data_IF_736479215243
#
_entry.id   IF_736479215243
#
_cell.length_a   1.000
_cell.length_b   1.000
_cell.length_c   1.000
_cell.angle_alpha   90.00
_cell.angle_beta   90.00
_cell.angle_gamma   90.00
#
_symmetry.space_group_name_H-M   'P 1'
#
loop_
_entity.id
_entity.type
_entity.pdbx_description
1 polymer ?
#
# COMPACT_ATOMS: atom_id res chain seq x y z
N UNK A 1 -24.43 -10.94 26.07
CA UNK A 1 -23.49 -11.09 26.89
C UNK A 1 -22.73 -12.40 26.18
N UNK A 2 -21.22 -12.53 25.50
CA UNK A 2 -20.96 -13.24 25.10
C UNK A 2 -20.23 -14.17 26.40
N UNK A 3 -19.55 -15.39 26.39
CA UNK A 3 -19.06 -15.80 27.28
C UNK A 3 -17.72 -15.02 27.85
N UNK A 4 -18.21 -14.76 28.76
CA UNK A 4 -17.50 -14.05 29.98
C UNK A 4 -15.63 -14.59 29.68
N UNK A 5 -14.73 -13.59 28.92
CA UNK A 5 -13.42 -14.36 29.34
C UNK A 5 -12.78 -13.67 30.96
N UNK A 6 -13.49 -15.06 31.47
CA UNK A 6 -12.32 -15.52 32.71
C UNK A 6 -10.87 -15.60 32.81
N UNK A 7 -10.69 -15.25 34.05
CA UNK A 7 -8.92 -15.50 34.18
C UNK A 7 -8.36 -14.02 34.14
N UNK A 8 -6.78 -14.47 34.30
CA UNK A 8 -6.35 -13.20 34.80
C UNK A 8 -4.86 -13.29 33.25
N UNK A 9 -4.85 -11.89 32.95
CA UNK A 9 -3.86 -12.58 31.59
C UNK A 9 -2.32 -12.49 32.85
N UNK A 10 -1.78 -13.51 31.76
CA UNK A 10 -0.43 -13.82 32.00
C UNK A 10 0.83 -14.09 30.46
N UNK A 11 1.63 -13.07 30.88
CA UNK A 11 2.28 -12.40 29.83
C UNK A 11 3.71 -13.38 29.36
N UNK A 12 4.21 -13.96 30.75
CA UNK A 12 5.31 -15.19 31.01
C UNK A 12 4.70 -16.43 29.76
N UNK A 13 3.66 -17.13 30.34
CA UNK A 13 3.12 -18.01 30.30
C UNK A 13 2.53 -18.16 28.46
N UNK A 14 1.81 -17.35 28.15
CA UNK A 14 1.65 -16.52 26.43
C UNK A 14 3.47 -16.65 25.96
N UNK A 15 4.37 -15.88 26.46
CA UNK A 15 5.62 -15.65 25.37
C UNK A 15 6.10 -16.91 25.52
N UNK A 16 6.23 -17.86 26.40
CA UNK A 16 6.98 -19.27 26.27
C UNK A 16 6.29 -20.14 25.49
N UNK A 17 4.73 -20.37 25.64
CA UNK A 17 3.91 -21.03 24.73
C UNK A 17 4.91 -20.87 23.15
N UNK A 18 4.20 -19.27 23.30
CA UNK A 18 5.23 -18.82 21.71
C UNK A 18 6.13 -18.93 21.14
N UNK A 19 7.02 -19.03 22.22
CA UNK A 19 8.29 -18.90 21.72
C UNK A 19 8.99 -20.35 21.80
N UNK A 20 8.19 -21.77 22.58
CA UNK A 20 8.75 -23.00 21.99
C UNK A 20 7.74 -23.15 20.96
N UNK A 21 6.72 -22.52 19.92
CA UNK A 21 5.79 -22.78 18.75
C UNK A 21 6.61 -22.19 17.91
N UNK A 22 7.29 -21.15 18.27
CA UNK A 22 8.40 -20.68 17.10
C UNK A 22 10.06 -21.30 16.85
N UNK A 23 10.64 -21.89 17.99
CA UNK A 23 11.62 -22.80 18.23
C UNK A 23 11.81 -23.86 17.28
N UNK A 24 10.35 -24.41 16.50
CA UNK A 24 10.59 -25.51 15.31
C UNK A 24 11.42 -24.73 13.67
N UNK A 25 10.71 -23.43 13.96
CA UNK A 25 11.00 -22.58 12.53
C UNK A 25 12.55 -22.52 12.34
N UNK A 26 12.46 -22.56 11.15
CA UNK A 26 14.14 -22.55 10.26
C UNK A 26 14.91 -20.98 10.39
N UNK A 27 16.11 -21.35 10.62
CA UNK A 27 16.66 -19.82 11.08
C UNK A 27 16.94 -18.85 10.53
N UNK A 28 16.98 -18.83 9.16
CA UNK A 28 16.45 -18.14 8.16
C UNK A 28 15.35 -17.35 7.87
N UNK A 29 13.78 -17.63 9.00
CA UNK A 29 12.96 -17.25 9.25
C UNK A 29 12.83 -15.95 10.05
N UNK A 30 12.24 -14.77 9.79
CA UNK A 30 11.76 -13.83 11.06
C UNK A 30 11.03 -14.51 12.08
N UNK A 31 11.05 -14.31 13.37
CA UNK A 31 10.15 -14.96 14.54
C UNK A 31 9.99 -13.91 15.02
N UNK A 32 8.17 -13.28 14.81
CA UNK A 32 7.63 -12.33 15.45
C UNK A 32 6.58 -13.10 16.54
N UNK A 33 6.62 -11.96 17.57
CA UNK A 33 5.80 -12.29 18.36
C UNK A 33 4.65 -11.27 18.34
N UNK A 34 3.15 -11.07 17.89
CA UNK A 34 2.24 -9.73 17.77
C UNK A 34 1.78 -9.98 19.81
N UNK A 35 1.76 -8.93 20.73
CA UNK A 35 0.86 -9.26 22.17
C UNK A 35 0.01 -8.18 21.35
N UNK A 36 -1.52 -8.66 21.66
CA UNK A 36 -2.59 -7.45 22.09
C UNK A 36 -3.15 -7.55 23.85
N UNK A 37 -2.63 -6.64 24.69
CA UNK A 37 -3.10 -6.42 25.44
C UNK A 37 -3.88 -5.85 25.92
N UNK A 38 -4.81 -6.10 26.37
CA UNK A 38 -6.51 -4.93 27.32
C UNK A 38 -6.02 -5.52 28.64
N UNK A 39 -5.16 -6.08 29.23
CA UNK A 39 -5.28 -6.09 30.96
C UNK A 39 -4.00 -5.23 31.00
N UNK A 40 -3.99 -4.41 32.26
CA UNK A 40 -3.15 -3.54 32.70
C UNK A 40 -2.21 -4.13 33.91
N UNK A 41 -2.38 -5.17 33.93
CA UNK A 41 -1.63 -6.23 34.74
C UNK A 41 -1.36 -7.48 34.58
N UNK A 42 -0.34 -8.39 35.04
CA UNK A 42 0.02 -9.60 34.32
C UNK A 42 0.43 -10.22 35.88
N UNK A 43 -0.71 -11.60 35.70
CA UNK A 43 0.05 -12.68 37.01
C UNK A 43 0.72 -13.72 36.80
N UNK A 44 2.05 -13.34 36.51
CA UNK A 44 2.60 -14.40 35.80
C UNK A 44 3.95 -15.00 37.29
N UNK A 45 3.96 -16.44 37.03
CA UNK A 45 4.56 -17.31 37.97
C UNK A 45 5.93 -16.83 38.41
N UNK A 46 6.49 -16.38 37.88
CA UNK A 46 7.81 -15.94 37.72
C UNK A 46 8.40 -14.25 37.16
N UNK A 47 9.71 -14.13 37.26
CA UNK A 47 10.46 -12.82 36.71
C UNK A 47 10.68 -13.17 35.05
N UNK A 48 9.17 -12.48 34.43
CA UNK A 48 9.76 -12.23 32.53
C UNK A 48 10.78 -11.50 32.19
N UNK A 49 11.55 -10.47 33.08
CA UNK A 49 12.63 -9.85 33.11
C UNK A 49 14.15 -10.61 32.62
N UNK A 50 13.93 -11.52 33.62
CA UNK A 50 15.08 -12.09 34.16
C UNK A 50 15.46 -13.64 33.42
N UNK A 51 14.13 -13.91 33.32
CA UNK A 51 13.91 -15.19 33.14
C UNK A 51 13.30 -16.00 31.20
N UNK A 52 12.75 -14.72 30.98
CA UNK A 52 12.22 -15.19 29.55
C UNK A 52 12.91 -14.25 28.30
N UNK A 53 13.06 -12.87 28.78
CA UNK A 53 13.03 -11.84 28.12
C UNK A 53 14.75 -12.76 27.14
N UNK A 54 15.50 -12.86 28.57
CA UNK A 54 16.75 -13.63 28.01
C UNK A 54 17.24 -14.68 26.75
N UNK A 55 16.08 -15.76 27.37
CA UNK A 55 15.45 -17.04 26.12
C UNK A 55 15.16 -16.13 24.61
N UNK A 56 14.47 -15.08 25.38
CA UNK A 56 13.36 -15.08 23.56
C UNK A 56 15.05 -13.67 22.52
N UNK A 57 15.34 -13.33 23.94
CA UNK A 57 16.57 -12.80 23.04
C UNK A 57 17.86 -13.67 22.13
N UNK A 58 18.14 -14.83 22.82
CA UNK A 58 18.67 -15.71 22.53
C UNK A 58 18.43 -16.66 21.20
N UNK A 59 17.21 -16.57 21.36
CA UNK A 59 16.37 -17.53 20.27
C UNK A 59 16.11 -16.05 19.25
N UNK A 60 16.47 -15.13 18.93
CA UNK A 60 16.39 -13.99 17.72
C UNK A 60 14.30 -13.83 17.66
N UNK A 61 13.89 -13.62 18.83
CA UNK A 61 12.31 -13.31 18.97
C UNK A 61 12.34 -12.08 18.76
N UNK A 62 11.65 -11.28 18.01
CA UNK A 62 11.27 -9.95 18.23
C UNK A 62 10.06 -10.05 19.07
N UNK A 63 9.41 -9.13 19.48
CA UNK A 63 8.18 -9.01 20.25
C UNK A 63 7.77 -7.72 20.29
N UNK A 64 6.61 -7.40 19.13
CA UNK A 64 5.79 -6.12 19.33
C UNK A 64 4.95 -6.80 19.80
N UNK A 65 4.51 -5.04 20.90
CA UNK A 65 3.20 -5.27 21.95
C UNK A 65 2.24 -3.93 21.33
N UNK A 66 0.79 -4.12 21.21
CA UNK A 66 -0.19 -3.73 20.84
C UNK A 66 -1.02 -3.04 22.44
N UNK A 67 -1.06 -2.41 23.29
CA UNK A 67 -1.83 -1.67 23.85
C UNK A 67 -3.02 -0.73 23.94
N UNK A 68 -4.89 -1.84 24.43
CA UNK A 68 -5.85 -1.35 24.41
C UNK A 68 -5.82 0.20 25.14
N UNK A 69 -5.37 0.21 26.16
CA UNK A 69 -6.08 1.36 27.19
C UNK A 69 -4.35 2.03 27.90
N UNK A 70 -3.87 1.38 28.53
CA UNK A 70 -2.56 1.83 28.82
C UNK A 70 -0.97 1.30 28.68
N UNK A 71 -0.11 1.99 28.59
CA UNK A 71 1.31 1.24 28.62
C UNK A 71 1.57 0.62 29.87
N UNK A 72 2.13 -0.65 29.41
CA UNK A 72 2.77 -1.44 30.32
C UNK A 72 4.01 -1.65 30.27
N UNK A 73 5.05 -0.76 31.50
CA UNK A 73 6.15 -0.87 31.31
C UNK A 73 6.89 -2.14 31.03
N UNK A 74 6.46 -2.99 31.36
CA UNK A 74 6.96 -4.58 31.51
C UNK A 74 7.05 -4.90 30.04
N UNK A 75 5.73 -4.83 28.74
CA UNK A 75 5.93 -5.00 27.74
C UNK A 75 6.76 -4.08 26.87
N UNK A 76 7.05 -2.68 27.33
CA UNK A 76 7.68 -2.00 26.64
C UNK A 76 8.94 -2.33 26.63
N UNK A 77 9.67 -2.32 27.87
CA UNK A 77 10.72 -3.33 28.00
C UNK A 77 11.65 -4.25 27.17
N UNK A 78 10.21 -5.23 27.09
CA UNK A 78 10.49 -6.67 26.30
C UNK A 78 10.43 -6.02 24.72
N UNK A 79 9.82 -5.65 24.38
CA UNK A 79 9.90 -4.44 22.99
C UNK A 79 11.01 -4.18 22.51
N UNK A 80 11.34 -3.16 23.32
CA UNK A 80 12.33 -2.48 23.05
C UNK A 80 13.93 -3.20 22.74
N UNK A 81 13.87 -4.43 23.95
CA UNK A 81 14.95 -5.39 24.18
C UNK A 81 15.25 -6.20 23.09
N UNK A 82 14.09 -6.11 22.49
CA UNK A 82 13.66 -7.49 21.67
C UNK A 82 13.46 -6.80 19.87
N UNK A 83 13.83 -5.67 20.18
CA UNK A 83 13.83 -4.45 18.60
C UNK A 83 12.33 -5.04 18.25
N UNK A 84 11.50 -5.15 18.65
CA UNK A 84 10.12 -4.67 18.61
C UNK A 84 9.58 -3.72 18.83
N UNK A 85 8.05 -3.21 18.59
CA UNK A 85 7.49 -1.90 18.73
C UNK A 85 6.35 -1.92 19.61
N UNK A 86 5.97 -0.83 20.57
CA UNK A 86 4.75 -1.07 21.86
C UNK A 86 4.13 0.23 21.07
N UNK A 87 2.86 0.08 20.98
CA UNK A 87 1.91 0.92 20.71
C UNK A 87 0.52 1.13 21.98
N UNK A 88 -0.08 2.07 21.77
CA UNK A 88 -1.09 1.71 22.81
C UNK A 88 -2.29 2.55 21.84
N UNK A 89 -2.90 1.58 22.11
CA UNK A 89 -4.01 2.64 21.04
C UNK A 89 -5.00 3.41 21.36
N UNK A 90 -5.07 4.80 20.98
CA UNK A 90 -6.30 5.43 21.74
C UNK A 90 -7.73 5.45 20.87
N UNK A 91 -7.69 5.41 19.70
CA UNK A 91 -9.27 4.87 18.66
C UNK A 91 -9.38 3.37 18.08
N UNK A 92 -10.23 3.16 17.89
CA UNK A 92 -10.47 1.76 16.68
C UNK A 92 -9.84 2.57 15.34
N UNK A 93 -9.30 3.48 14.89
CA UNK A 93 -9.01 3.47 13.77
C UNK A 93 -7.37 3.42 14.06
N UNK A 94 -6.86 4.26 14.99
CA UNK A 94 -5.78 4.25 15.23
C UNK A 94 -5.12 2.43 15.63
N UNK A 95 -5.98 1.63 16.09
CA UNK A 95 -5.78 -0.15 16.84
C UNK A 95 -5.45 -0.33 15.14
N UNK A 96 -6.37 -0.18 14.37
CA UNK A 96 -5.98 -0.53 12.79
C UNK A 96 -5.32 -0.11 12.20
N UNK A 97 -4.26 0.75 12.82
CA UNK A 97 -3.48 1.44 11.93
C UNK A 97 -1.91 0.74 12.88
N UNK A 98 -2.08 0.36 13.81
CA UNK A 98 -1.04 -0.31 15.01
C UNK A 98 -0.70 -1.59 14.34
N UNK A 99 -1.93 -2.25 14.15
CA UNK A 99 -2.41 -3.59 13.62
C UNK A 99 -1.44 -3.49 12.07
N UNK A 100 -2.12 -2.66 11.25
CA UNK A 100 -1.20 -2.98 10.29
C UNK A 100 0.08 -2.45 9.70
N UNK A 101 0.62 -2.05 10.77
CA UNK A 101 2.03 -1.87 10.47
C UNK A 101 2.52 -2.62 11.18
N UNK A 102 2.27 -3.39 11.56
CA UNK A 102 2.78 -5.15 11.75
C UNK A 102 2.73 -5.87 10.62
N UNK A 103 1.88 -5.66 9.72
CA UNK A 103 1.97 -6.19 8.16
C UNK A 103 2.65 -6.40 7.14
N UNK A 104 3.89 -5.32 7.61
CA UNK A 104 5.10 -4.70 6.83
C UNK A 104 6.08 -5.32 7.55
N UNK A 105 6.69 -6.47 6.70
CA UNK A 105 7.96 -7.63 6.48
C UNK A 105 8.97 -6.29 7.38
N UNK A 106 9.73 -6.49 8.74
CA UNK A 106 10.24 -5.58 9.53
C UNK A 106 11.45 -5.65 8.86
N UNK A 107 12.62 -4.68 9.00
CA UNK A 107 13.98 -5.10 8.51
C UNK A 107 14.72 -6.06 9.70
N UNK A 108 15.52 -6.62 8.62
CA UNK A 108 16.51 -7.77 9.95
C UNK A 108 17.47 -7.16 10.31
N UNK A 109 17.18 -7.02 11.59
CA UNK A 109 17.94 -6.20 12.53
C UNK A 109 19.73 -7.29 12.38
N UNK A 110 20.66 -6.78 11.82
CA UNK A 110 22.04 -7.40 11.48
C UNK A 110 22.52 -7.14 13.13
N UNK A 111 22.59 -7.89 13.84
CA UNK A 111 23.26 -7.96 15.23
C UNK A 111 24.63 -6.97 15.25
N UNK A 112 25.01 -6.30 15.12
CA UNK A 112 26.16 -5.23 15.00
C UNK A 112 27.25 -6.12 15.99
N UNK A 113 27.07 -7.03 16.60
CA UNK A 113 28.10 -7.66 18.26
C UNK A 113 28.20 -9.72 17.68
N UNK A 114 27.79 -9.96 16.24
CA UNK A 114 27.69 -11.20 15.99
C UNK A 114 28.64 -11.74 14.79
N UNK A 115 29.43 -10.75 15.10
CA UNK A 115 30.49 -11.31 13.70
C UNK A 115 31.45 -12.74 13.69
N UNK A 116 31.04 -13.19 15.39
CA UNK A 116 31.94 -14.47 15.75
C UNK A 116 31.10 -14.94 16.21
N UNK A 117 29.66 -14.91 16.32
CA UNK A 117 28.83 -15.93 16.93
C UNK A 117 28.13 -16.85 15.62
N UNK A 118 27.98 -18.61 16.33
CA UNK A 118 27.19 -18.69 15.14
C UNK A 118 25.62 -19.03 15.13
N UNK A 119 25.26 -17.59 15.09
CA UNK A 119 23.60 -17.35 15.80
C UNK A 119 23.65 -15.81 14.36
N UNK A 120 24.46 -15.44 13.84
CA UNK A 120 24.15 -14.82 12.48
C UNK A 120 23.19 -15.28 11.82
N UNK A 121 22.00 -14.49 11.55
CA UNK A 121 21.44 -14.12 10.45
C UNK A 121 21.94 -15.06 9.09
N UNK A 122 21.52 -15.87 8.75
CA UNK A 122 22.35 -15.98 7.17
C UNK A 122 21.17 -15.91 6.16
N UNK A 123 21.70 -15.00 4.92
CA UNK A 123 20.59 -15.65 3.98
C UNK A 123 20.52 -16.74 3.39
N UNK A 124 20.33 -17.78 3.72
CA UNK A 124 20.12 -19.36 3.13
C UNK A 124 19.10 -19.29 2.29
N UNK A 125 19.57 -19.87 1.00
CA UNK A 125 18.97 -19.91 -0.01
C UNK A 125 17.71 -21.54 0.46
N UNK A 126 16.46 -21.41 0.33
CA UNK A 126 14.90 -22.06 0.83
C UNK A 126 15.09 -22.92 -0.04
N UNK A 127 15.42 -24.37 -0.37
CA UNK A 127 14.73 -25.02 -1.72
C UNK A 127 12.90 -24.90 -2.05
N UNK A 128 12.48 -24.54 -2.45
CA UNK A 128 11.03 -24.19 -2.51
C UNK A 128 10.21 -25.06 -3.43
N UNK A 129 9.35 -25.49 -3.82
CA UNK A 129 8.44 -26.48 -4.95
C UNK A 129 7.76 -25.60 -5.37
N UNK A 130 7.31 -25.60 -7.06
CA UNK A 130 6.71 -24.71 -7.94
C UNK A 130 5.66 -25.91 -8.24
N UNK A 131 4.33 -26.16 -7.95
CA UNK A 131 3.81 -27.47 -8.25
C UNK A 131 3.12 -27.14 -9.28
N UNK A 132 2.55 -28.01 -10.04
CA UNK A 132 1.50 -27.91 -11.00
C UNK A 132 0.21 -27.96 -10.85
N UNK A 133 -0.72 -27.29 -11.25
CA UNK A 133 -2.37 -27.51 -10.92
C UNK A 133 -2.66 -28.59 -11.89
N UNK A 134 -3.47 -29.78 -11.33
CA UNK A 134 -3.74 -30.86 -12.64
C UNK A 134 -4.82 -31.23 -11.91
N UNK A 135 -5.77 -31.28 -13.46
CA UNK A 135 -7.38 -31.58 -13.09
C UNK A 135 -7.62 -32.94 -14.02
N UNK A 136 -8.43 -33.38 -12.99
CA UNK A 136 -8.86 -35.02 -13.29
C UNK A 136 -10.31 -35.09 -13.76
N UNK A 137 -10.96 -35.66 -14.23
CA UNK A 137 -12.56 -35.90 -14.55
C UNK A 137 -12.71 -37.12 -13.29
N UNK A 138 -12.25 -37.82 -12.97
CA UNK A 138 -12.99 -39.03 -11.56
C UNK A 138 -11.91 -37.93 -10.28
N UNK A 139 -12.26 -37.98 -9.43
CA UNK A 139 -11.77 -37.12 -8.19
C UNK A 139 -10.96 -38.10 -7.74
N UNK A 140 -9.42 -37.59 -7.26
CA UNK A 140 -8.50 -38.75 -7.10
C UNK A 140 -8.39 -38.30 -5.65
N UNK A 141 -7.26 -39.37 -5.26
CA UNK A 141 -7.01 -38.82 -2.98
C UNK A 141 -5.89 -37.86 -3.56
N UNK A 142 -6.01 -36.86 -2.78
CA UNK A 142 -5.14 -35.55 -2.67
C UNK A 142 -4.43 -35.75 -1.36
N UNK A 143 -5.32 -36.12 -0.07
CA UNK A 143 -4.40 -36.06 1.19
C UNK A 143 -5.40 -37.21 1.95
N UNK A 144 -4.60 -37.91 2.55
CA UNK A 144 -4.94 -39.29 3.43
C UNK A 144 -4.05 -38.99 4.54
N UNK A 145 -4.54 -38.67 6.01
CA UNK A 145 -4.15 -39.17 7.22
C UNK A 145 -5.12 -39.92 7.75
N UNK A 146 -4.64 -40.51 9.27
CA UNK A 146 -5.25 -42.13 9.24
C UNK A 146 -6.99 -41.74 9.58
N UNK A 147 -7.48 -39.97 10.30
CA UNK A 147 -8.59 -39.74 10.20
C UNK A 147 -9.48 -39.33 9.04
N UNK A 148 -8.62 -38.51 8.02
CA UNK A 148 -9.18 -37.64 7.39
C UNK A 148 -8.75 -38.38 5.89
N UNK A 149 -9.68 -39.03 4.68
CA UNK A 149 -9.41 -38.92 3.36
C UNK A 149 -9.86 -37.48 2.78
N UNK A 150 -9.24 -36.79 1.66
CA UNK A 150 -9.64 -35.69 0.69
C UNK A 150 -9.82 -36.43 -0.45
N UNK A 151 -10.57 -36.44 -1.02
CA UNK A 151 -10.70 -36.50 -2.56
C UNK A 151 -11.20 -35.31 -3.15
N UNK A 152 -10.47 -34.93 -4.39
CA UNK A 152 -10.75 -33.94 -5.15
C UNK A 152 -10.32 -34.39 -6.52
N UNK A 153 -11.03 -33.56 -7.39
CA UNK A 153 -11.06 -33.59 -8.94
C UNK A 153 -9.54 -32.61 -9.35
N UNK A 154 -9.45 -31.35 -8.63
CA UNK A 154 -8.17 -30.81 -9.03
C UNK A 154 -7.69 -30.75 -7.43
N UNK A 155 -6.09 -31.17 -7.78
CA UNK A 155 -4.97 -30.49 -7.03
C UNK A 155 -3.58 -30.35 -7.54
N UNK A 156 -2.64 -29.60 -6.36
CA UNK A 156 -1.41 -29.56 -7.01
C UNK A 156 -0.75 -30.19 -6.33
N UNK A 157 0.47 -30.82 -7.64
CA UNK A 157 1.37 -31.97 -8.06
C UNK A 157 2.87 -31.42 -7.17
N UNK A 158 3.07 -32.12 -6.08
CA UNK A 158 4.18 -31.55 -5.68
C UNK A 158 5.58 -32.02 -6.62
N UNK A 159 6.30 -31.19 -7.26
CA UNK A 159 7.45 -31.70 -8.12
C UNK A 159 8.88 -32.38 -8.24
N UNK A 160 8.59 -32.76 -6.39
CA UNK A 160 9.49 -33.85 -6.05
C UNK A 160 8.95 -35.12 -5.85
N UNK A 161 8.10 -35.17 -4.91
CA UNK A 161 7.87 -36.32 -4.56
C UNK A 161 6.76 -36.61 -5.32
N UNK A 162 5.89 -35.97 -6.30
CA UNK A 162 4.34 -36.19 -7.02
C UNK A 162 3.55 -36.22 -5.71
N UNK A 163 3.26 -36.21 -4.78
CA UNK A 163 2.36 -36.17 -3.57
C UNK A 163 1.33 -34.88 -4.22
N UNK A 164 -0.18 -34.97 -3.87
CA UNK A 164 -1.14 -34.49 -4.69
C UNK A 164 -1.09 -33.21 -3.02
N UNK A 165 -1.48 -32.14 -3.22
CA UNK A 165 -1.78 -30.85 -1.69
C UNK A 165 -3.27 -30.16 -2.69
N UNK A 166 -4.40 -30.17 -1.72
CA UNK A 166 -5.39 -29.54 -2.12
C UNK A 166 -5.24 -28.04 -2.09
N UNK A 167 -4.33 -27.06 -1.50
CA UNK A 167 -4.38 -25.28 -1.46
C UNK A 167 -2.73 -25.43 -1.20
N UNK A 168 -2.67 -24.17 -1.70
CA UNK A 168 -1.21 -23.83 -1.24
C UNK A 168 -1.07 -21.90 -0.96
N UNK A 169 -0.23 -21.54 -0.02
CA UNK A 169 0.89 -22.14 0.19
C UNK A 169 1.06 -23.25 1.18
N UNK A 170 1.41 -24.41 1.03
CA UNK A 170 1.61 -25.53 1.91
C UNK A 170 3.01 -26.31 2.38
N UNK A 171 3.27 -26.82 3.13
CA UNK A 171 4.26 -28.08 3.11
C UNK A 171 3.96 -29.59 2.39
N UNK A 172 4.73 -29.90 1.35
CA UNK A 172 4.60 -31.30 0.97
C UNK A 172 4.72 -32.27 2.22
N UNK A 173 3.41 -32.67 2.61
CA UNK A 173 3.52 -33.79 3.59
C UNK A 173 4.01 -35.29 3.28
N UNK A 174 4.73 -35.61 2.17
CA UNK A 174 5.72 -36.82 2.06
C UNK A 174 7.28 -36.18 1.94
N UNK A 175 7.24 -35.28 1.38
CA UNK A 175 8.91 -34.74 1.07
C UNK A 175 9.33 -33.99 1.51
N UNK A 176 8.68 -32.91 2.71
CA UNK A 176 8.67 -31.47 3.35
C UNK A 176 8.80 -30.38 2.81
N UNK A 177 8.96 -30.66 1.30
CA UNK A 177 9.06 -29.42 0.61
C UNK A 177 7.98 -28.14 0.58
N UNK A 178 8.57 -27.48 0.89
CA UNK A 178 7.90 -25.85 0.61
C UNK A 178 6.72 -25.65 -0.65
N UNK A 179 5.12 -25.80 -0.60
CA UNK A 179 4.84 -25.61 -2.11
C UNK A 179 4.56 -23.99 -2.50
N UNK A 180 4.53 -23.83 -2.96
CA UNK A 180 4.48 -21.72 -3.54
C UNK A 180 3.83 -21.88 -4.79
N UNK A 181 3.18 -20.73 -5.25
CA UNK A 181 2.93 -19.71 -7.00
C UNK A 181 3.44 -19.33 -6.64
N UNK A 182 4.55 -18.81 -8.19
CA UNK A 182 5.05 -17.75 -8.24
C UNK A 182 4.16 -16.48 -7.70
N UNK A 183 3.07 -16.50 -8.13
CA UNK A 183 2.29 -15.01 -7.58
C UNK A 183 2.35 -15.16 -6.14
N UNK A 184 2.40 -15.76 -5.53
CA UNK A 184 2.58 -16.09 -3.99
C UNK A 184 3.75 -14.97 -3.43
N UNK A 185 5.12 -15.20 -4.18
CA UNK A 185 6.16 -14.66 -3.77
C UNK A 185 6.35 -13.30 -4.47
N UNK A 186 5.19 -13.35 -6.17
CA UNK A 186 5.27 -12.13 -6.76
C UNK A 186 4.76 -10.90 -5.84
N UNK A 187 3.35 -11.23 -4.68
CA UNK A 187 2.59 -10.24 -4.15
C UNK A 187 3.68 -10.02 -3.19
N UNK A 188 4.88 -10.29 -2.55
CA UNK A 188 5.55 -9.39 -1.49
C UNK A 188 6.91 -8.81 -2.41
N UNK A 189 6.54 -8.55 -3.60
CA UNK A 189 7.56 -7.81 -4.23
C UNK A 189 7.66 -5.98 -4.09
N UNK A 190 6.61 -5.86 -3.91
CA UNK A 190 6.07 -4.26 -3.30
C UNK A 190 6.82 -3.73 -1.96
N UNK A 191 7.22 -4.55 -1.07
CA UNK A 191 8.30 -4.59 0.12
C UNK A 191 9.20 -4.68 -0.06
N UNK A 192 10.16 -5.39 -1.19
CA UNK A 192 11.74 -5.35 -2.04
C UNK A 192 11.70 -4.12 -2.51
N UNK A 193 10.79 -3.62 -3.36
CA UNK A 193 10.76 -2.39 -4.44
C UNK A 193 9.64 -1.53 -4.15
N UNK A 194 9.59 -0.70 -3.35
CA UNK A 194 8.56 0.00 -2.81
C UNK A 194 8.75 1.39 -3.66
N UNK A 195 7.04 1.67 -4.30
CA UNK A 195 7.06 2.94 -5.21
C UNK A 195 7.59 4.32 -4.24
N UNK A 196 8.11 5.31 -4.74
CA UNK A 196 8.87 6.27 -3.96
C UNK A 196 7.67 7.14 -4.16
N UNK A 197 7.77 8.12 -2.76
CA UNK A 197 6.84 8.88 -2.65
C UNK A 197 6.60 10.17 -3.36
N UNK A 198 5.29 10.51 -4.20
CA UNK A 198 5.44 11.50 -4.86
C UNK A 198 5.49 12.85 -4.79
N UNK A 199 6.55 13.20 -5.39
CA UNK A 199 6.55 15.10 -4.94
C UNK A 199 5.44 15.87 -5.00
N UNK A 200 4.53 16.56 -3.90
CA UNK A 200 4.02 17.61 -4.05
C UNK A 200 4.58 19.03 -5.53
N UNK A 201 3.46 19.21 -6.19
CA UNK A 201 4.18 20.19 -6.84
C UNK A 201 3.27 21.27 -6.78
N UNK A 202 3.51 22.44 -6.15
CA UNK A 202 2.86 23.61 -5.74
C UNK A 202 1.93 24.15 -7.07
N UNK A 203 1.48 25.30 -7.09
CA UNK A 203 0.32 25.44 -8.35
C UNK A 203 2.02 26.97 -8.49
N UNK A 204 2.61 27.54 -8.31
CA UNK A 204 3.49 28.18 -8.63
C UNK A 204 4.33 28.03 -9.12
N UNK A 205 4.34 28.29 -10.47
CA UNK A 205 4.84 28.27 -12.14
C UNK A 205 4.49 29.50 -12.66
N UNK A 206 4.17 30.47 -12.09
CA UNK A 206 4.48 31.69 -13.07
C UNK A 206 5.82 31.24 -14.20
N UNK A 207 5.38 31.22 -15.23
CA UNK A 207 6.51 30.88 -16.33
C UNK A 207 6.86 32.48 -16.37
N UNK A 208 7.49 32.93 -15.76
CA UNK A 208 8.53 34.30 -16.17
C UNK A 208 8.42 34.50 -17.40
N UNK A 209 8.14 35.44 -18.11
CA UNK A 209 8.26 35.84 -19.41
C UNK A 209 9.89 35.74 -19.44
N UNK A 210 10.83 35.20 -20.30
CA UNK A 210 12.37 35.61 -20.74
C UNK A 210 11.80 36.37 -21.04
N UNK A 211 12.67 37.36 -20.97
CA UNK A 211 12.64 38.87 -21.71
C UNK A 211 13.94 38.48 -22.88
N UNK A 212 13.24 38.59 -23.95
CA UNK A 212 14.49 37.80 -25.13
C UNK A 212 15.75 38.97 -25.21
N UNK A 213 17.10 38.65 -25.22
CA UNK A 213 18.31 39.50 -25.89
C UNK A 213 19.09 38.90 -24.93
N UNK A 214 19.96 37.58 -25.39
CA UNK A 214 21.34 38.02 -26.26
C UNK A 214 21.80 36.21 -26.28
N UNK A 215 22.34 36.53 -27.75
CA UNK A 215 23.21 35.06 -28.60
C UNK A 215 24.36 34.95 -27.93
N UNK A 216 24.88 33.37 -27.00
CA UNK A 216 26.22 33.02 -27.98
C UNK A 216 25.63 31.53 -27.48
N UNK A 217 26.57 30.54 -28.36
CA UNK A 217 26.40 29.33 -29.19
C UNK A 217 26.68 27.85 -28.00
N UNK A 218 25.67 27.16 -28.30
CA UNK A 218 25.98 25.52 -28.22
C UNK A 218 25.38 24.38 -27.83
N UNK A 219 24.52 23.93 -27.80
CA UNK A 219 23.73 22.37 -27.61
C UNK A 219 22.98 21.93 -28.80
N UNK A 220 23.36 20.70 -28.99
CA UNK A 220 22.92 19.67 -30.25
C UNK A 220 21.34 19.88 -29.86
N UNK A 221 21.04 19.71 -31.32
CA UNK A 221 19.20 19.85 -32.26
C UNK A 221 18.60 18.03 -31.53
N UNK A 222 17.29 17.94 -31.35
CA UNK A 222 16.47 17.71 -31.25
C UNK A 222 15.30 17.66 -32.12
N UNK A 223 15.11 16.66 -33.54
CA UNK A 223 14.39 17.33 -34.87
C UNK A 223 12.77 17.04 -34.43
N UNK A 224 12.04 17.88 -34.87
CA UNK A 224 10.83 18.50 -34.78
C UNK A 224 10.51 17.28 -36.42
N UNK A 225 9.42 16.61 -36.46
CA UNK A 225 8.36 16.01 -37.64
C UNK A 225 7.45 16.56 -37.28
N UNK A 226 7.05 18.09 -38.11
CA UNK A 226 5.29 17.77 -38.31
C UNK A 226 5.04 17.54 -39.44
N UNK A 227 3.27 16.94 -38.82
CA UNK A 227 2.32 16.52 -39.94
C UNK A 227 1.63 15.65 -39.46
N UNK A 228 0.29 16.06 -38.55
CA UNK A 228 -1.13 15.63 -38.82
C UNK A 228 -2.41 16.43 -39.03
N UNK A 229 -3.20 16.24 -40.32
CA UNK A 229 -4.62 17.15 -40.90
C UNK A 229 -5.38 16.68 -39.60
N UNK A 230 -5.87 17.66 -39.35
CA UNK A 230 -7.66 17.43 -38.77
C UNK A 230 -8.41 16.27 -38.80
N UNK A 231 -9.16 16.13 -37.30
CA UNK A 231 -10.05 15.49 -36.98
C UNK A 231 -11.08 15.92 -35.70
N UNK A 232 -12.19 15.77 -35.82
CA UNK A 232 -13.47 16.38 -34.71
C UNK A 232 -14.13 15.53 -33.81
N UNK A 233 -14.35 16.40 -32.63
CA UNK A 233 -15.47 16.23 -31.48
C UNK A 233 -15.18 15.20 -30.00
N UNK A 234 -15.37 15.70 -28.75
CA UNK A 234 -16.33 16.44 -28.06
C UNK A 234 -15.81 17.77 -27.06
N UNK A 235 -16.89 18.60 -27.37
CA UNK A 235 -16.46 19.71 -26.24
C UNK A 235 -17.04 19.69 -24.54
N UNK A 236 -16.08 19.42 -23.57
CA UNK A 236 -16.14 19.72 -22.94
C UNK A 236 -15.05 20.96 -22.16
N UNK A 237 -15.83 22.15 -21.53
CA UNK A 237 -15.10 23.57 -21.64
C UNK A 237 -14.83 23.31 -19.71
N UNK A 238 -13.24 23.39 -19.64
CA UNK A 238 -12.75 23.59 -18.36
C UNK A 238 -12.44 24.99 -17.87
N UNK A 239 -12.99 25.59 -17.14
CA UNK A 239 -12.31 26.74 -16.74
C UNK A 239 -11.45 26.79 -15.45
N UNK A 240 -10.24 27.55 -15.45
CA UNK A 240 -9.62 27.52 -14.20
C UNK A 240 -9.73 28.93 -13.69
N UNK A 241 -10.42 28.57 -12.60
CA UNK A 241 -10.34 30.12 -11.60
C UNK A 241 -9.25 30.24 -10.67
N UNK A 242 -8.53 31.49 -10.95
CA UNK A 242 -7.75 31.96 -10.22
C UNK A 242 -8.19 31.84 -8.78
N UNK A 243 -7.29 31.28 -7.87
CA UNK A 243 -8.02 31.45 -6.62
C UNK A 243 -7.48 32.65 -5.88
N UNK A 244 -8.47 33.40 -5.04
CA UNK A 244 -8.56 34.87 -4.63
C UNK A 244 -7.29 34.86 -3.30
N UNK A 245 -5.89 35.22 -3.26
CA UNK A 245 -5.11 35.20 -2.00
C UNK A 245 -5.06 36.79 -1.79
N UNK A 246 -6.06 36.76 -0.44
CA UNK A 246 -6.40 37.85 0.02
C UNK A 246 -4.89 38.67 0.27
N UNK A 247 -4.49 40.03 -0.57
CA UNK A 247 -3.67 41.05 -0.09
C UNK A 247 -4.29 42.39 -0.67
N UNK A 248 -4.56 42.88 0.44
CA UNK A 248 -5.20 44.28 0.00
C UNK A 248 -4.23 45.08 -0.72
N UNK A 249 -4.25 45.70 -1.96
CA UNK A 249 -4.31 47.07 -2.60
C UNK A 249 -5.06 47.08 -3.35
N UNK A 250 -5.74 48.31 -3.44
CA UNK A 250 -6.78 48.98 -4.57
C UNK A 250 -5.92 48.80 -6.13
N UNK A 251 -5.88 48.32 -6.84
CA UNK A 251 -5.85 49.01 -8.13
C UNK A 251 -6.72 47.69 -9.33
N UNK A 252 -7.72 48.30 -10.28
CA UNK A 252 -8.69 47.47 -11.12
C UNK A 252 -7.60 47.24 -12.36
N UNK A 253 -6.94 45.75 -12.31
CA UNK A 253 -6.70 44.81 -13.37
C UNK A 253 -7.72 43.87 -13.42
N UNK A 254 -8.74 44.02 -14.54
CA UNK A 254 -9.08 42.79 -14.84
C UNK A 254 -8.14 41.10 -15.38
N UNK A 255 -8.17 40.01 -14.16
CA UNK A 255 -7.55 39.25 -14.32
C UNK A 255 -8.28 38.77 -15.47
N UNK A 256 -7.63 38.28 -16.29
CA UNK A 256 -8.05 37.31 -17.66
C UNK A 256 -8.39 36.14 -16.90
N UNK A 257 -9.53 35.50 -17.16
CA UNK A 257 -10.02 34.03 -16.75
C UNK A 257 -9.48 33.50 -18.33
N UNK A 258 -8.85 32.22 -18.05
CA UNK A 258 -7.58 31.34 -19.14
C UNK A 258 -8.89 30.24 -19.15
N UNK A 259 -9.86 30.58 -20.42
CA UNK A 259 -10.56 28.86 -20.58
C UNK A 259 -9.81 28.30 -21.12
N UNK A 260 -9.34 26.84 -20.70
CA UNK A 260 -8.86 25.47 -21.46
C UNK A 260 -9.37 24.65 -22.02
N UNK A 261 -9.99 25.27 -23.33
CA UNK A 261 -10.18 23.93 -24.11
C UNK A 261 -9.86 23.17 -24.15
N UNK A 262 -10.14 21.79 -23.54
CA UNK A 262 -9.51 20.10 -23.91
C UNK A 262 -10.17 20.17 -24.89
N UNK A 263 -9.47 19.89 -25.93
CA UNK A 263 -9.87 18.81 -27.01
C UNK A 263 -9.71 17.60 -26.94
N UNK A 264 -10.43 16.83 -27.18
CA UNK A 264 -10.25 15.10 -26.90
C UNK A 264 -8.66 14.67 -27.81
N UNK A 265 -7.86 15.41 -28.16
CA UNK A 265 -6.49 15.09 -28.72
C UNK A 265 -5.81 15.58 -28.00
N UNK A 266 -5.80 15.68 -26.80
CA UNK A 266 -4.91 16.10 -25.82
C UNK A 266 -3.74 14.85 -25.42
N UNK A 267 -3.79 14.22 -26.10
CA UNK A 267 -2.58 13.04 -25.65
C UNK A 267 -1.49 13.05 -26.48
N UNK A 268 -1.10 13.96 -27.57
CA UNK A 268 0.27 14.04 -27.92
C UNK A 268 0.98 15.54 -27.96
N UNK A 269 0.80 16.75 -26.76
CA UNK A 269 1.28 17.89 -26.68
C UNK A 269 1.77 17.95 -25.55
N UNK A 270 3.12 17.43 -25.04
CA UNK A 270 3.85 17.38 -23.27
C UNK A 270 3.68 18.89 -22.82
N UNK A 271 2.64 19.83 -23.16
CA UNK A 271 2.48 21.11 -22.47
C UNK A 271 1.27 21.10 -21.41
N UNK A 272 0.33 20.67 -22.17
CA UNK A 272 -1.00 20.31 -21.22
C UNK A 272 -1.26 19.39 -20.47
N UNK A 273 0.06 18.26 -20.62
CA UNK A 273 0.22 17.16 -19.49
C UNK A 273 0.29 17.52 -18.17
N UNK A 274 0.75 18.93 -17.39
CA UNK A 274 0.87 18.88 -16.39
C UNK A 274 0.05 19.31 -16.00
N UNK A 275 -1.36 19.19 -16.10
CA UNK A 275 -2.97 19.42 -15.66
C UNK A 275 -3.69 18.11 -15.24
N UNK A 276 -3.26 17.43 -16.26
CA UNK A 276 -4.40 15.93 -16.45
C UNK A 276 -3.17 15.08 -15.24
N UNK A 277 -4.07 14.48 -14.70
CA UNK A 277 -3.78 12.99 -14.33
C UNK A 277 -3.42 11.86 -15.34
N UNK A 278 -2.10 11.82 -15.34
CA UNK A 278 -1.64 10.74 -15.86
C UNK A 278 -2.55 8.68 -15.96
N UNK A 279 -2.87 8.46 -14.90
CA UNK A 279 -3.23 7.40 -14.69
C UNK A 279 -5.10 7.30 -15.39
N UNK A 280 -5.75 8.79 -14.79
CA UNK A 280 -7.18 8.73 -14.71
C UNK A 280 -7.60 9.81 -15.67
N UNK A 281 -6.69 10.22 -16.16
CA UNK A 281 -7.26 11.47 -17.18
C UNK A 281 -7.53 12.59 -16.44
N UNK A 282 -7.64 12.60 -15.38
CA UNK A 282 -8.45 13.62 -14.44
C UNK A 282 -7.71 15.21 -14.85
N UNK A 283 -9.11 16.02 -14.94
CA UNK A 283 -8.12 17.70 -14.93
C UNK A 283 -7.60 18.11 -13.57
N UNK A 284 -6.86 18.69 -13.15
CA UNK A 284 -6.45 19.13 -12.32
C UNK A 284 -6.93 20.46 -12.14
N UNK A 285 -7.25 20.99 -10.85
CA UNK A 285 -7.41 22.19 -10.96
C UNK A 285 -8.78 23.01 -11.42
N UNK A 286 -9.49 22.08 -12.12
CA UNK A 286 -10.48 22.68 -12.44
C UNK A 286 -12.20 22.36 -12.37
N UNK A 287 -12.73 23.51 -12.21
CA UNK A 287 -14.45 23.55 -11.93
C UNK A 287 -15.07 23.23 -13.35
N UNK A 288 -15.67 22.31 -13.43
CA UNK A 288 -16.60 21.96 -14.06
C UNK A 288 -18.26 23.18 -14.41
N UNK A 289 -17.85 23.70 -15.26
CA UNK A 289 -19.50 24.54 -15.34
C UNK A 289 -20.10 23.59 -15.43
N UNK A 290 -21.39 23.89 -14.99
CA UNK A 290 -22.46 22.64 -15.09
C UNK A 290 -23.03 24.00 -15.91
N UNK A 291 -23.42 23.07 -16.77
CA UNK A 291 -24.66 23.60 -18.45
C UNK A 291 -25.93 24.57 -17.41
N UNK A 292 -25.35 25.87 -17.25
CA UNK A 292 -27.06 26.64 -16.65
C UNK A 292 -27.90 26.54 -17.98
N UNK A 293 -28.42 25.55 -17.56
CA UNK A 293 -29.85 25.61 -18.59
C UNK A 293 -31.08 26.52 -18.12
N UNK A 294 -31.01 28.21 -18.63
CA UNK A 294 -32.29 28.79 -18.50
C UNK A 294 -33.45 27.73 -18.14
N UNK A 295 -33.91 27.92 -17.31
CA UNK A 295 -35.07 27.69 -16.79
C UNK A 295 -35.72 29.02 -16.17
N UNK A 296 -36.95 29.65 -16.95
CA UNK A 296 -37.92 30.01 -16.80
C UNK A 296 -38.76 28.90 -15.25
N UNK A 297 -39.98 29.26 -14.50
CA UNK A 297 -39.92 28.64 -13.89
C UNK A 297 -41.27 27.58 -14.37
N UNK A 298 -41.27 26.85 -13.55
CA UNK A 298 -42.55 25.86 -13.67
C UNK A 298 -42.03 24.23 -12.66
N UNK A 299 -42.89 24.44 -11.61
CA UNK A 299 -43.13 23.54 -10.59
C UNK A 299 -44.03 22.15 -11.27
N UNK A 300 -43.01 21.12 -10.93
CA UNK A 300 -43.39 20.07 -11.22
C UNK A 300 -42.79 18.50 -10.34
N UNK A 301 -43.43 17.67 -9.31
CA UNK A 301 -42.94 16.82 -8.88
C UNK A 301 -43.22 15.08 -9.82
N UNK A 302 -41.99 14.86 -9.55
CA UNK A 302 -41.90 12.73 -9.33
C UNK A 302 -40.94 11.84 -9.56
N UNK A 303 -40.19 11.10 -8.43
CA UNK A 303 -39.82 10.08 -8.62
C UNK A 303 -39.05 9.16 -9.03
N UNK A 304 -37.89 8.62 -8.90
CA UNK A 304 -37.62 7.44 -9.08
C UNK A 304 -36.79 7.14 -10.44
N UNK A 305 -36.01 5.92 -10.82
CA UNK A 305 -35.23 5.35 -9.49
C UNK A 305 -33.81 4.71 -10.12
N UNK A 306 -32.77 4.21 -9.40
CA UNK A 306 -31.89 3.30 -9.32
C UNK A 306 -30.90 3.03 -10.47
N UNK A 307 -29.44 3.17 -10.06
CA UNK A 307 -28.35 1.98 -10.75
C UNK A 307 -26.92 3.00 -10.97
N UNK A 308 -25.84 2.54 -10.22
CA UNK A 308 -24.71 2.76 -10.67
C UNK A 308 -24.06 3.73 -10.11
N UNK A 309 -22.86 3.21 -9.24
CA UNK A 309 -22.13 3.81 -8.25
C UNK A 309 -20.79 4.84 -8.92
N UNK A 310 -21.17 6.48 -9.06
CA UNK A 310 -20.06 7.47 -8.95
C UNK A 310 -20.36 8.17 -7.70
N UNK A 311 -19.43 8.41 -7.05
CA UNK A 311 -18.67 9.79 -5.92
C UNK A 311 -19.62 10.94 -6.25
N UNK A 312 -20.85 11.05 -5.74
CA UNK A 312 -21.90 12.01 -5.81
C UNK A 312 -20.76 13.22 -4.50
N UNK A 313 -19.61 14.24 -5.11
CA UNK A 313 -19.67 15.09 -4.28
C UNK A 313 -20.48 16.27 -3.91
N UNK A 314 -20.71 16.72 -2.53
CA UNK A 314 -21.53 17.72 -2.56
C UNK A 314 -21.17 18.96 -3.03
N UNK A 315 -21.93 19.41 -3.75
CA UNK A 315 -21.91 20.87 -4.38
C UNK A 315 -21.30 21.81 -2.87
N UNK A 316 -20.14 22.23 -3.10
CA UNK A 316 -19.43 23.16 -2.25
C UNK A 316 -17.70 22.74 -2.17
N UNK A 317 -17.39 21.82 -2.79
CA UNK A 317 -16.15 21.11 -2.49
C UNK A 317 -14.84 22.63 -3.60
N UNK A 318 -14.14 22.80 -2.55
CA UNK A 318 -13.00 23.60 -2.90
C UNK A 318 -11.97 22.94 -4.69
N UNK A 319 -11.75 22.96 -5.58
CA UNK A 319 -11.39 22.17 -6.24
C UNK A 319 -10.06 21.39 -5.61
N UNK A 320 -10.00 20.26 -6.02
CA UNK A 320 -8.40 19.67 -5.77
C UNK A 320 -7.55 20.54 -6.57
N UNK A 321 -6.54 20.69 -6.30
CA UNK A 321 -5.31 22.02 -6.88
C UNK A 321 -4.44 20.74 -6.26
N UNK A 322 -3.87 19.84 -5.67
CA UNK A 322 -3.11 19.30 -5.77
C UNK A 322 -2.72 18.35 -6.26
N UNK A 323 -1.39 18.47 -6.66
CA UNK A 323 -0.36 17.56 -7.97
C UNK A 323 0.56 16.53 -7.40
N UNK A 324 0.94 15.37 -7.53
CA UNK A 324 1.59 14.74 -7.28
C UNK A 324 2.67 14.26 -7.97
N UNK A 325 4.19 14.30 -8.30
CA UNK A 325 5.18 14.25 -9.37
C UNK A 325 5.74 12.87 -9.14
N UNK A 326 5.70 11.42 -10.25
CA UNK A 326 6.45 10.66 -10.04
C UNK A 326 7.76 11.29 -10.37
N UNK A 327 8.94 11.08 -9.25
CA UNK A 327 10.70 11.24 -8.85
C UNK A 327 11.26 10.30 -10.51
N UNK A 328 10.59 9.24 -10.84
CA UNK A 328 11.44 8.66 -11.89
C UNK A 328 11.00 8.83 -13.52
N UNK A 329 9.74 8.76 -13.77
CA UNK A 329 9.18 8.90 -14.88
C UNK A 329 8.53 10.81 -14.91
N UNK A 330 8.55 11.28 -13.90
CA UNK A 330 8.51 12.79 -13.75
C UNK A 330 7.23 12.93 -14.46
N UNK A 331 5.58 11.83 -14.88
CA UNK A 331 4.45 12.47 -14.60
C UNK A 331 3.67 12.89 -13.53
N UNK A 332 2.72 13.31 -14.20
CA UNK A 332 1.90 14.03 -13.05
C UNK A 332 0.55 13.06 -12.57
N UNK A 333 0.21 13.24 -11.12
CA UNK A 333 -0.87 12.38 -10.54
C UNK A 333 -1.85 13.17 -9.98
N UNK A 334 -3.32 13.02 -9.35
CA UNK A 334 -3.85 13.42 -8.58
C UNK A 334 -4.07 12.40 -7.66
N UNK A 335 -4.67 13.12 -6.36
CA UNK A 335 -4.17 12.88 -5.01
C UNK A 335 -5.17 11.58 -4.77
N UNK A 336 -6.27 11.23 -5.87
CA UNK A 336 -6.45 9.58 -5.88
C UNK A 336 -5.83 8.59 -6.29
N UNK A 337 -5.64 8.90 -7.50
CA UNK A 337 -4.27 7.90 -8.08
C UNK A 337 -3.17 7.85 -7.28
N UNK A 338 -2.41 8.97 -6.44
CA UNK A 338 -1.35 8.88 -5.20
C UNK A 338 -1.66 7.77 -4.60
N UNK A 339 -2.91 8.26 -3.91
CA UNK A 339 -2.96 6.68 -2.67
C UNK A 339 -3.25 6.06 -3.25
N UNK A 340 -4.10 5.24 -4.34
CA UNK A 340 -4.27 4.12 -4.59
C UNK A 340 -3.14 3.99 -5.32
N UNK A 341 -2.14 3.98 -6.11
CA UNK A 341 -1.18 3.71 -6.35
C UNK A 341 0.44 3.43 -5.51
N UNK A 342 0.15 4.18 -3.95
CA UNK A 342 0.92 3.49 -3.14
C UNK A 342 0.21 2.97 -2.09
N UNK A 343 -1.15 2.77 -2.00
CA UNK A 343 -1.95 1.75 -0.83
C UNK A 343 -2.86 0.60 -1.58
N UNK A 344 -2.79 0.20 -2.86
CA UNK A 344 -3.29 -0.86 -3.60
C UNK A 344 -2.40 -1.29 -5.20
N UNK A 345 -1.97 -0.27 -5.96
CA UNK A 345 -1.40 -1.34 -6.86
C UNK A 345 0.43 -1.48 -6.48
N UNK A 346 1.12 -0.55 -6.11
CA UNK A 346 2.12 -0.35 -5.63
C UNK A 346 3.28 -0.75 -6.84
N UNK A 347 2.70 0.05 -8.09
CA UNK A 347 3.73 -0.23 -9.14
C UNK A 347 3.12 1.83 -9.57
N UNK A 348 3.86 2.24 -10.05
CA UNK A 348 4.04 3.50 -10.95
C UNK A 348 3.54 3.27 -12.30
N UNK A 349 2.50 3.40 -13.04
CA UNK A 349 2.36 2.97 -14.64
C UNK A 349 3.07 3.64 -15.35
N UNK A 350 3.91 4.91 -15.44
CA UNK A 350 4.28 5.67 -15.55
C UNK A 350 5.72 4.98 -15.94
N UNK A 351 6.17 4.51 -14.78
CA UNK A 351 7.51 3.87 -14.93
C UNK A 351 7.31 2.05 -15.29
N UNK A 352 6.16 1.84 -15.74
CA UNK A 352 6.33 0.41 -16.35
C UNK A 352 5.59 0.76 -17.51
N UNK A 353 5.40 1.50 -18.23
CA UNK A 353 5.60 1.78 -19.84
C UNK A 353 6.60 2.47 -20.32
N UNK A 354 7.76 3.21 -19.89
CA UNK A 354 9.02 3.54 -20.30
C UNK A 354 10.16 1.84 -20.05
#
# INVERSE_FOLDING_TARGET
SGPGAGGEFSLQNGLEVAGRSLGHMPRYGSREIVILCAALSTCDPGDVLVETLPRLIGAGVRVSCVALSAEMNVCRKIADSTGGVMGVCLDKDHLRDLLMGQTVPPPSLANKNDSSSSTARTCEFVKMGFPTRETGDVPSLIHATRDKKLFARTGYVCPRCKAKASDLPTDCTVCGLKLVLAPHLARSFHHLFPVPPFVEVPEDVEIGKEEEGKEEEGRPEDVFSSNVTEVVSSSTVYVVTPIDVEKSSSSSKKKKRKTIEIDNTLLVSSKDSDRCCYACLKVIGATKEEEDGWKTGGKKKAKSSSGGGGSSTPSGAQPETLRFQCPDCLNVFCADCDAFLHGTLHNCPGCQCR
#
